data_IF_657603528559
#
_entry.id   IF_657603528559
#
_cell.length_a   1.000
_cell.length_b   1.000
_cell.length_c   1.000
_cell.angle_alpha   90.00
_cell.angle_beta   90.00
_cell.angle_gamma   90.00
#
_symmetry.space_group_name_H-M   'P 1'
#
loop_
_entity.id
_entity.type
_entity.pdbx_description
1 polymer ?
#
# COMPACT_ATOMS: atom_id res chain seq x y z
N UNK A 1 -18.01 -10.23 44.28
CA UNK A 1 -18.97 -9.81 43.30
C UNK A 1 -18.36 -8.70 42.67
N UNK A 2 -17.35 -8.76 41.57
CA UNK A 2 -17.53 -7.78 40.33
C UNK A 2 -17.69 -6.25 40.46
N UNK A 3 -16.98 -5.43 39.56
CA UNK A 3 -16.42 -5.52 38.54
C UNK A 3 -15.44 -4.22 38.12
N UNK A 4 -14.19 -5.14 38.23
CA UNK A 4 -13.06 -3.60 37.71
C UNK A 4 -13.22 -3.76 36.74
N UNK A 5 -13.35 -2.23 36.14
CA UNK A 5 -13.54 -1.63 35.10
C UNK A 5 -12.68 -1.49 33.90
N UNK A 6 -12.74 -2.39 32.52
CA UNK A 6 -11.97 -2.56 31.89
C UNK A 6 -11.66 -1.17 30.82
N UNK A 7 -10.23 -0.77 30.58
CA UNK A 7 -10.22 0.95 30.53
C UNK A 7 -9.72 0.23 28.86
N UNK A 8 -10.10 -0.08 27.85
CA UNK A 8 -9.67 0.28 26.52
C UNK A 8 -8.93 1.05 26.29
N UNK A 9 -7.52 0.75 25.85
CA UNK A 9 -6.09 1.32 25.08
C UNK A 9 -6.69 1.66 23.96
N UNK A 10 -6.48 2.74 23.24
CA UNK A 10 -6.64 3.10 22.12
C UNK A 10 -5.74 2.60 21.09
N UNK A 11 -6.66 1.90 20.28
CA UNK A 11 -5.48 1.23 18.83
C UNK A 11 -4.53 2.36 18.37
N UNK A 12 -3.21 1.70 18.24
CA UNK A 12 -2.39 2.82 17.80
C UNK A 12 -2.44 2.90 16.59
N UNK A 13 -2.90 4.16 16.16
CA UNK A 13 -3.18 4.42 15.22
C UNK A 13 -2.24 5.51 14.20
N UNK A 14 -1.34 5.17 13.24
CA UNK A 14 0.01 5.36 12.68
C UNK A 14 -0.53 6.76 11.29
N UNK A 15 -0.28 7.50 11.65
CA UNK A 15 -0.48 9.14 10.58
C UNK A 15 0.71 8.83 9.44
N UNK A 16 0.72 8.78 8.44
CA UNK A 16 2.03 9.08 7.66
C UNK A 16 1.09 10.05 6.19
N UNK A 17 2.46 11.01 5.96
CA UNK A 17 1.93 12.28 5.27
C UNK A 17 3.14 11.96 4.06
N UNK A 18 2.55 12.95 2.60
CA UNK A 18 3.51 13.66 1.94
C UNK A 18 3.49 14.89 1.53
N UNK A 19 4.30 15.69 1.03
CA UNK A 19 4.40 16.73 0.92
C UNK A 19 4.61 16.99 -0.85
N UNK A 20 3.46 17.10 -1.29
CA UNK A 20 3.32 17.87 -2.58
C UNK A 20 3.13 16.77 -3.60
N UNK A 21 3.18 15.72 -3.47
CA UNK A 21 2.87 14.02 -4.21
C UNK A 21 1.82 13.34 -3.47
N UNK A 22 1.42 11.91 -3.90
CA UNK A 22 1.51 10.77 -3.25
C UNK A 22 1.73 10.03 -3.21
N UNK A 23 2.19 8.75 -2.57
CA UNK A 23 3.39 7.93 -1.65
C UNK A 23 3.11 7.24 -3.42
N UNK A 24 5.10 6.73 -3.45
CA UNK A 24 5.32 5.76 -4.26
C UNK A 24 4.52 4.38 -3.72
N UNK A 25 5.05 3.75 -5.17
CA UNK A 25 4.59 2.10 -4.96
C UNK A 25 5.31 1.51 -3.95
N UNK A 26 6.88 1.55 -3.94
CA UNK A 26 7.94 1.40 -2.76
C UNK A 26 7.11 1.83 -1.39
N UNK A 27 6.89 2.87 -1.01
CA UNK A 27 6.27 3.69 0.51
C UNK A 27 4.75 2.80 0.32
N UNK A 28 4.08 2.76 -0.36
CA UNK A 28 2.75 1.82 -0.08
C UNK A 28 3.19 0.46 0.35
N UNK A 29 3.74 -0.36 -0.63
CA UNK A 29 4.42 -1.36 -0.69
C UNK A 29 4.63 -1.78 0.86
N UNK A 30 6.12 -1.07 1.24
CA UNK A 30 6.45 -0.87 2.61
C UNK A 30 5.21 -0.93 3.45
N UNK A 31 4.51 -0.24 3.43
CA UNK A 31 3.16 -0.06 4.53
C UNK A 31 2.17 -0.79 4.69
N UNK A 32 2.10 -2.08 3.40
CA UNK A 32 1.53 -3.44 3.50
C UNK A 32 2.22 -4.39 3.66
N UNK A 33 3.41 -4.06 3.62
CA UNK A 33 3.87 -5.58 3.85
C UNK A 33 4.21 -5.73 5.85
N UNK A 34 4.53 -4.48 6.06
CA UNK A 34 4.55 -4.08 7.73
C UNK A 34 3.20 -4.73 8.19
N UNK A 35 1.84 -4.40 7.16
CA UNK A 35 1.32 -4.58 8.07
C UNK A 35 0.66 -6.52 8.20
N UNK A 36 1.28 -7.05 7.16
CA UNK A 36 1.38 -8.27 6.83
C UNK A 36 2.19 -8.73 7.80
N UNK A 37 3.62 -8.41 7.81
CA UNK A 37 4.00 -9.08 9.15
C UNK A 37 4.21 -8.83 10.23
N UNK A 38 3.19 -7.74 11.23
CA UNK A 38 2.66 -7.22 12.24
C UNK A 38 1.84 -8.93 12.70
N UNK A 39 1.15 -9.62 11.78
CA UNK A 39 0.44 -10.45 12.08
C UNK A 39 1.26 -11.43 12.28
N UNK A 40 2.54 -12.00 11.78
CA UNK A 40 3.65 -12.92 12.14
C UNK A 40 3.83 -12.82 13.26
N UNK A 41 4.43 -11.64 14.07
CA UNK A 41 4.87 -11.84 15.34
C UNK A 41 4.74 -12.45 16.14
N UNK A 42 3.17 -12.84 16.40
CA UNK A 42 2.47 -13.86 17.28
C UNK A 42 1.87 -15.09 16.61
N UNK A 43 2.67 -15.62 15.41
CA UNK A 43 2.61 -16.98 14.57
C UNK A 43 3.51 -18.32 15.24
N UNK A 44 3.16 -18.96 15.35
CA UNK A 44 4.55 -19.99 15.21
C UNK A 44 5.65 -20.20 14.88
N UNK A 45 6.32 -20.36 16.11
CA UNK A 45 8.32 -19.67 15.22
C UNK A 45 8.02 -20.36 13.51
N UNK A 46 7.99 -21.28 13.15
CA UNK A 46 8.16 -21.79 11.67
C UNK A 46 7.70 -21.00 10.53
N UNK A 47 6.02 -20.22 10.84
CA UNK A 47 5.21 -19.48 10.06
C UNK A 47 6.44 -18.06 10.17
N UNK A 48 6.50 -17.45 11.04
CA UNK A 48 7.51 -16.37 11.63
C UNK A 48 8.60 -16.34 10.64
N UNK A 49 9.47 -17.53 10.72
CA UNK A 49 11.19 -17.66 10.53
C UNK A 49 11.05 -17.76 8.97
N UNK A 50 9.68 -18.30 8.37
CA UNK A 50 9.38 -17.86 6.63
C UNK A 50 9.21 -16.91 6.37
N UNK A 51 8.11 -16.15 7.52
CA UNK A 51 7.58 -14.66 6.68
C UNK A 51 8.88 -13.78 6.61
N UNK A 52 9.83 -14.20 7.65
CA UNK A 52 10.99 -13.37 7.67
C UNK A 52 11.84 -13.38 6.53
N UNK A 53 12.11 -14.77 6.35
CA UNK A 53 12.74 -15.22 5.20
C UNK A 53 12.33 -14.46 3.36
N UNK A 54 10.80 -14.93 3.56
CA UNK A 54 10.38 -14.15 2.48
C UNK A 54 10.42 -12.59 2.37
N UNK A 55 10.02 -11.85 3.28
CA UNK A 55 10.14 -10.51 3.66
C UNK A 55 10.46 -9.42 2.04
N UNK A 56 11.66 -9.65 1.74
CA UNK A 56 12.29 -8.83 0.56
C UNK A 56 11.63 -9.44 -0.97
N UNK A 57 11.43 -10.48 -0.95
CA UNK A 57 9.84 -11.33 -2.15
C UNK A 57 8.96 -11.07 -2.13
N UNK A 58 8.14 -10.66 -1.36
CA UNK A 58 6.88 -10.14 -0.55
C UNK A 58 6.86 -8.98 -1.04
N UNK A 59 7.57 -8.02 -0.55
CA UNK A 59 8.08 -6.85 -1.11
C UNK A 59 8.27 -6.55 -2.78
N UNK A 60 9.06 -7.35 -3.39
CA UNK A 60 9.46 -7.10 -4.67
C UNK A 60 7.71 -7.16 -5.15
N UNK A 61 7.48 -8.42 -4.93
CA UNK A 61 6.02 -8.42 -5.59
C UNK A 61 5.04 -7.28 -5.81
N UNK A 62 4.85 -6.88 -4.14
CA UNK A 62 3.79 -5.94 -4.30
C UNK A 62 4.23 -4.77 -4.66
N UNK A 63 5.59 -3.94 -4.94
CA UNK A 63 6.22 -2.98 -5.72
C UNK A 63 5.64 -3.27 -7.32
N UNK A 64 5.97 -4.36 -7.71
CA UNK A 64 5.80 -4.74 -9.13
C UNK A 64 4.12 -4.47 -9.18
N UNK A 65 3.00 -5.37 -8.89
CA UNK A 65 1.77 -4.80 -8.43
C UNK A 65 1.09 -3.52 -8.68
N UNK A 66 1.82 -3.08 -7.80
CA UNK A 66 1.46 -1.55 -7.61
C UNK A 66 2.29 -0.68 -8.24
N UNK A 67 2.90 -1.43 -9.46
CA UNK A 67 3.40 -0.08 -10.70
C UNK A 67 2.13 -0.29 -11.74
N UNK A 68 2.15 -1.64 -11.95
CA UNK A 68 0.89 -2.05 -12.73
C UNK A 68 0.22 -1.56 -12.70
N UNK A 69 -0.69 -1.20 -11.10
CA UNK A 69 -1.97 -0.99 -11.08
C UNK A 69 -1.77 0.49 -11.00
N UNK A 70 -0.82 1.44 -10.90
CA UNK A 70 -1.06 2.75 -11.63
C UNK A 70 -1.01 2.95 -13.00
N UNK A 71 -0.03 1.98 -13.82
CA UNK A 71 0.09 1.93 -15.26
C UNK A 71 -1.15 1.77 -15.64
N UNK A 72 -2.09 0.79 -15.52
CA UNK A 72 -3.33 0.30 -15.96
C UNK A 72 -4.61 1.73 -15.34
N UNK A 73 -4.39 2.44 -14.12
CA UNK A 73 -5.33 3.58 -13.61
C UNK A 73 -4.45 4.53 -15.06
N UNK A 74 -3.76 5.06 -15.28
CA UNK A 74 -2.75 6.20 -15.82
C UNK A 74 -3.86 5.73 -17.45
N UNK A 75 -3.96 4.53 -18.06
CA UNK A 75 -4.34 4.09 -18.99
C UNK A 75 -5.82 4.76 -19.23
N UNK A 76 -6.27 4.39 -17.94
CA UNK A 76 -8.24 4.81 -18.11
C UNK A 76 -8.33 5.83 -18.23
N UNK A 77 -7.03 6.80 -17.40
CA UNK A 77 -7.81 8.24 -17.19
C UNK A 77 -7.65 8.15 -18.56
N UNK A 78 -6.32 8.00 -18.83
CA UNK A 78 -6.28 8.67 -20.58
C UNK A 78 -7.03 8.38 -21.41
N UNK A 79 -7.77 7.59 -22.00
CA UNK A 79 -9.01 7.02 -22.21
C UNK A 79 -10.08 7.81 -22.30
N UNK A 80 -10.09 8.13 -20.72
CA UNK A 80 -11.56 8.78 -20.53
C UNK A 80 -11.38 10.76 -20.37
N UNK A 81 -10.09 10.93 -20.84
CA UNK A 81 -9.81 12.09 -21.31
C UNK A 81 -10.07 12.10 -23.01
N UNK A 82 -9.33 11.27 -23.23
CA UNK A 82 -9.61 11.51 -24.91
C UNK A 82 -10.82 10.96 -25.37
N UNK A 83 -11.86 10.32 -24.41
CA UNK A 83 -13.18 10.25 -24.54
C UNK A 83 -14.60 11.79 -24.33
N UNK A 84 -14.02 12.55 -23.31
CA UNK A 84 -14.18 13.46 -23.31
C UNK A 84 -13.76 14.72 -23.99
N UNK A 85 -12.58 14.21 -24.95
CA UNK A 85 -12.20 15.62 -26.10
C UNK A 85 -11.33 16.35 -25.49
N UNK A 86 -10.44 15.91 -24.39
CA UNK A 86 -9.40 16.34 -23.81
C UNK A 86 -8.12 15.95 -23.89
N UNK A 87 -7.73 15.69 -25.70
CA UNK A 87 -6.31 15.42 -26.43
C UNK A 87 -5.51 16.16 -25.69
N UNK A 88 -4.79 16.99 -24.90
CA UNK A 88 -3.88 17.95 -24.59
C UNK A 88 -3.86 17.80 -23.19
N UNK A 89 -4.90 17.88 -22.34
CA UNK A 89 -4.61 16.49 -21.13
C UNK A 89 -4.85 15.22 -21.00
N UNK A 90 -4.85 14.59 -21.79
CA UNK A 90 -4.78 12.95 -22.18
C UNK A 90 -2.38 12.94 -22.37
N UNK A 91 -2.34 13.98 -23.05
CA UNK A 91 -1.15 13.71 -23.48
C UNK A 91 0.39 14.02 -22.54
N UNK A 92 -0.32 15.32 -21.60
CA UNK A 92 0.31 15.60 -20.40
C UNK A 92 0.19 13.98 -19.34
N UNK A 93 -0.94 13.77 -19.09
CA UNK A 93 -1.16 12.52 -18.35
C UNK A 93 -0.02 10.95 -18.73
N UNK A 94 -0.31 11.32 -20.09
CA UNK A 94 0.37 9.73 -20.61
C UNK A 94 2.18 10.12 -20.56
N UNK A 95 2.68 11.58 -20.16
CA UNK A 95 4.06 11.69 -20.03
C UNK A 95 4.53 11.55 -18.91
N UNK A 96 3.37 11.51 -17.94
CA UNK A 96 3.90 11.23 -16.18
C UNK A 96 4.15 9.90 -16.15
#
# INVERSE_FOLDING_TARGET
MNFEGVTLSPGIVEVQTTQHRGFTPEEVAERCLDKLLNISDTAPPAIRDQAIAYKEHMRAVLVFYMKEAVQSDRTTVNNALLDAGHKDLAELIRRL
#
